data_IF_600645521740
#
_entry.id   IF_600645521740
#
_cell.length_a   1.000
_cell.length_b   1.000
_cell.length_c   1.000
_cell.angle_alpha   90.00
_cell.angle_beta   90.00
_cell.angle_gamma   90.00
#
_symmetry.space_group_name_H-M   'P 1'
#
loop_
_entity.id
_entity.type
_entity.pdbx_description
1 polymer ?
#
# COMPACT_ATOMS: atom_id res chain seq x y z
N UNK A 1 1.08 8.96 -3.34
CA UNK A 1 0.83 8.50 -1.96
C UNK A 1 -0.12 7.67 -2.14
N UNK A 2 -0.88 7.22 -2.86
CA UNK A 2 -1.72 6.02 -2.93
C UNK A 2 -0.56 4.81 -3.44
N UNK A 3 0.08 4.79 -3.75
CA UNK A 3 1.08 3.80 -4.48
C UNK A 3 1.84 3.00 -2.47
N UNK A 4 2.46 4.16 -1.90
CA UNK A 4 3.19 3.87 -0.58
C UNK A 4 2.01 3.65 0.69
N UNK A 5 0.96 4.14 0.17
CA UNK A 5 -0.37 3.29 1.00
C UNK A 5 -0.52 2.32 0.95
N UNK A 6 -0.87 1.16 0.23
CA UNK A 6 -1.14 -0.24 -0.27
C UNK A 6 -0.11 -0.64 0.60
N UNK A 7 1.14 -0.99 -0.06
CA UNK A 7 2.34 -1.33 0.52
C UNK A 7 2.76 -1.16 1.88
N UNK A 8 2.43 0.45 2.92
CA UNK A 8 2.62 0.71 4.54
C UNK A 8 1.15 -0.66 4.90
N UNK A 9 -0.07 -0.69 4.45
CA UNK A 9 -1.11 -1.30 4.68
C UNK A 9 -0.68 -2.93 5.14
N UNK A 10 0.05 -3.29 4.07
CA UNK A 10 0.32 -4.51 3.91
C UNK A 10 1.38 -4.65 5.09
N UNK A 11 2.56 -4.19 5.05
CA UNK A 11 3.80 -3.84 6.08
C UNK A 11 2.83 -3.87 7.12
N UNK A 12 1.82 -3.19 7.47
CA UNK A 12 1.29 -2.88 8.93
C UNK A 12 0.27 -4.20 9.41
N UNK A 13 -0.53 -4.95 8.12
CA UNK A 13 -1.32 -6.27 8.60
C UNK A 13 -0.87 -6.92 9.49
N UNK A 14 0.42 -7.31 9.66
CA UNK A 14 1.08 -8.04 10.95
C UNK A 14 0.61 -7.46 12.22
N UNK A 15 -0.52 -6.30 12.35
CA UNK A 15 -0.06 -5.85 13.37
C UNK A 15 -1.98 -5.45 13.62
N UNK A 16 -2.30 -4.99 12.55
CA UNK A 16 -4.01 -4.34 12.58
C UNK A 16 -4.50 -5.16 11.65
N UNK A 17 -4.74 -6.09 11.17
CA UNK A 17 -5.46 -6.83 10.39
C UNK A 17 -7.08 -7.10 10.74
N UNK A 18 -7.10 -7.00 11.56
CA UNK A 18 -8.64 -6.95 12.61
C UNK A 18 -9.21 -5.88 12.11
N UNK A 19 -8.70 -4.68 12.24
CA UNK A 19 -8.76 -3.21 11.67
C UNK A 19 -9.19 -2.88 10.23
N UNK A 20 -8.00 -3.53 9.41
CA UNK A 20 -7.96 -3.57 7.99
C UNK A 20 -9.44 -4.33 7.49
N UNK A 21 -9.81 -5.53 8.07
CA UNK A 21 -10.80 -6.03 7.97
C UNK A 21 -12.24 -5.48 7.97
N UNK A 22 -12.21 -4.71 8.65
CA UNK A 22 -13.45 -3.49 8.86
C UNK A 22 -13.64 -2.88 7.91
N UNK A 23 -12.65 -2.64 6.87
CA UNK A 23 -12.07 -1.56 6.11
C UNK A 23 -12.69 -2.41 4.58
N UNK A 24 -12.40 -3.08 4.63
CA UNK A 24 -12.28 -4.41 3.38
C UNK A 24 -13.63 -4.63 3.46
N UNK A 25 -14.41 -5.22 4.25
CA UNK A 25 -15.43 -5.04 4.93
C UNK A 25 -16.74 -3.84 3.71
N UNK A 26 -15.89 -2.40 4.25
CA UNK A 26 -17.00 -1.87 4.04
C UNK A 26 -16.91 -1.53 2.42
N UNK A 27 -15.35 -1.66 1.95
CA UNK A 27 -15.14 -1.82 0.62
C UNK A 27 -16.31 -2.56 -0.58
N UNK A 28 -16.11 -3.95 0.32
CA UNK A 28 -17.52 -4.67 -0.40
C UNK A 28 -18.72 -4.81 -0.08
N UNK A 29 -19.44 -3.71 0.84
CA UNK A 29 -20.72 -3.36 0.89
C UNK A 29 -20.87 -2.26 0.26
N UNK A 30 -20.08 -1.26 -0.40
CA UNK A 30 -20.25 -0.42 -1.38
C UNK A 30 -20.59 -1.33 -2.87
N UNK A 31 -21.48 -1.17 -3.45
CA UNK A 31 -21.94 -1.69 -4.61
C UNK A 31 -20.72 -1.26 -6.01
N UNK A 32 -20.31 0.16 -6.04
CA UNK A 32 -19.10 0.71 -6.75
C UNK A 32 -17.90 0.03 -6.46
N UNK A 33 -17.58 0.35 -5.44
CA UNK A 33 -16.31 -0.41 -5.18
C UNK A 33 -16.13 -2.02 -5.36
N UNK A 34 -17.58 -2.80 -4.93
CA UNK A 34 -17.85 -4.03 -5.36
C UNK A 34 -17.73 -4.54 -6.90
N UNK A 35 -18.38 -3.52 -7.49
CA UNK A 35 -17.99 -3.87 -9.01
C UNK A 35 -16.52 -4.17 -9.52
N UNK A 36 -15.73 -2.72 -8.96
CA UNK A 36 -14.33 -2.56 -9.13
C UNK A 36 -13.73 -4.11 -8.64
N UNK A 37 -14.04 -4.42 -7.46
CA UNK A 37 -12.85 -5.37 -7.08
C UNK A 37 -13.21 -6.36 -7.91
N UNK A 38 -14.34 -6.85 -7.95
CA UNK A 38 -14.41 -8.38 -8.86
C UNK A 38 -14.01 -8.20 -9.83
N UNK A 39 -14.15 -6.69 -10.71
CA UNK A 39 -13.63 -6.31 -11.64
C UNK A 39 -12.34 -6.98 -12.14
N UNK A 40 -12.08 -6.48 -11.35
CA UNK A 40 -9.92 -7.06 -11.18
C UNK A 40 -9.94 -8.59 -10.16
N UNK A 41 -11.19 -9.38 -10.36
CA UNK A 41 -10.54 -10.69 -9.88
C UNK A 41 -10.35 -11.02 -8.23
N UNK A 42 -10.96 -9.56 -7.42
CA UNK A 42 -10.40 -9.88 -6.19
C UNK A 42 -11.72 -10.57 -5.69
N UNK A 43 -11.27 -11.72 -4.35
CA UNK A 43 -12.20 -12.57 -3.79
C UNK A 43 -12.49 -11.99 -2.61
N UNK A 44 -13.56 -11.71 -2.38
CA UNK A 44 -14.18 -11.19 -0.68
C UNK A 44 -13.68 -12.55 0.44
N UNK A 45 -12.64 -12.18 1.32
CA UNK A 45 -12.15 -12.76 2.14
C UNK A 45 -10.81 -13.84 1.96
N UNK A 46 -10.77 -13.38 1.02
CA UNK A 46 -8.88 -13.55 0.15
C UNK A 46 -8.09 -11.98 0.18
N UNK A 47 -8.80 -10.89 -0.55
CA UNK A 47 -8.31 -10.45 -0.70
C UNK A 47 -7.40 -9.57 0.60
N UNK A 48 -6.73 -8.64 0.71
CA UNK A 48 -6.37 -7.82 1.96
C UNK A 48 -6.52 -6.47 1.81
N UNK A 49 -6.40 -5.34 2.29
CA UNK A 49 -6.96 -3.58 2.10
C UNK A 49 -5.62 -3.05 0.90
N UNK A 50 -4.37 -3.41 1.62
CA UNK A 50 -3.72 -3.26 -0.01
C UNK A 50 -4.22 -3.62 -1.31
N UNK A 51 -4.61 -5.07 -1.52
CA UNK A 51 -5.30 -5.04 -3.10
C UNK A 51 -6.35 -4.73 -3.33
N UNK A 52 -7.38 -4.28 -2.39
CA UNK A 52 -8.93 -3.54 -2.48
C UNK A 52 -8.47 -2.39 -2.26
N UNK A 53 -7.56 -1.28 -1.77
CA UNK A 53 -6.81 -0.21 -2.62
C UNK A 53 -6.50 0.03 -3.97
N UNK A 54 -5.53 -0.89 -4.23
CA UNK A 54 -4.21 -1.17 -5.08
C UNK A 54 -5.65 -0.96 -6.66
N UNK A 55 -6.89 -2.05 -6.84
CA UNK A 55 -7.58 -2.06 -7.54
C UNK A 55 -8.69 -1.00 -7.99
N UNK A 56 -9.20 -0.14 -6.93
CA UNK A 56 -9.93 1.23 -7.24
C UNK A 56 -9.01 2.24 -7.41
N UNK A 57 -7.28 2.39 -6.93
CA UNK A 57 -6.76 3.09 -7.74
C UNK A 57 -6.28 3.08 -9.24
N UNK A 58 -6.12 1.61 -9.25
CA UNK A 58 -5.90 1.33 -11.07
C UNK A 58 -7.09 1.51 -11.56
N UNK A 59 -8.52 1.66 -11.19
CA UNK A 59 -9.33 1.94 -11.77
C UNK A 59 -9.60 3.39 -12.42
N UNK A 60 -9.40 4.19 -11.03
CA UNK A 60 -9.42 5.81 -10.89
C UNK A 60 -8.02 6.55 -12.25
N UNK A 61 -7.43 5.17 -12.92
CA UNK A 61 -6.06 5.95 -13.32
C UNK A 61 -5.12 6.14 -13.12
N UNK A 62 -5.22 5.85 -11.54
CA UNK A 62 -3.77 5.86 -10.62
C UNK A 62 -2.12 5.00 -11.07
N UNK A 63 -0.93 5.58 -11.35
CA UNK A 63 -0.01 4.90 -11.64
C UNK A 63 -0.19 4.17 -10.17
N UNK A 64 0.25 2.65 -10.33
CA UNK A 64 0.45 1.65 -9.35
C UNK A 64 1.72 1.07 -8.97
N UNK A 65 2.72 1.99 -9.08
CA UNK A 65 4.12 1.07 -9.14
C UNK A 65 5.30 2.55 -9.20
N UNK A 66 6.18 2.77 -8.48
CA UNK A 66 7.19 3.92 -8.31
C UNK A 66 7.80 3.87 -9.45
N UNK A 67 7.88 2.55 -10.37
CA UNK A 67 8.49 2.79 -11.87
C UNK A 67 7.72 3.68 -12.71
N UNK A 68 6.88 3.90 -12.76
CA UNK A 68 5.57 4.58 -13.54
C UNK A 68 5.77 5.93 -13.52
N UNK A 69 6.34 6.62 -12.50
CA UNK A 69 6.98 7.61 -12.15
C UNK A 69 8.10 8.12 -12.23
N UNK A 70 8.89 7.19 -12.98
CA UNK A 70 10.34 6.96 -13.10
C UNK A 70 11.68 7.04 -11.60
N UNK A 71 11.20 6.27 -10.69
CA UNK A 71 11.74 6.20 -9.96
C UNK A 71 11.95 4.72 -9.36
N UNK A 72 13.55 4.86 -9.78
CA UNK A 72 13.94 3.25 -9.82
C UNK A 72 14.87 2.79 -8.63
N UNK A 73 14.62 1.80 -8.59
CA UNK A 73 16.01 0.86 -7.15
C UNK A 73 17.01 1.91 -6.77
N UNK A 74 17.61 2.59 -7.66
CA UNK A 74 18.87 3.61 -7.77
C UNK A 74 18.26 4.61 -6.40
N UNK A 75 17.59 5.01 -6.41
CA UNK A 75 17.00 5.95 -5.51
C UNK A 75 16.22 5.73 -4.20
N UNK A 76 16.08 4.44 -3.99
CA UNK A 76 15.44 3.99 -2.84
C UNK A 76 16.05 4.36 -1.74
N UNK A 77 17.15 4.00 -1.70
CA UNK A 77 18.17 4.18 -0.43
C UNK A 77 18.17 5.14 -0.03
N UNK A 78 18.20 6.32 -0.86
CA UNK A 78 18.63 7.52 -0.45
C UNK A 78 16.75 7.96 0.38
N UNK A 79 15.79 7.73 -0.27
CA UNK A 79 14.53 8.20 -0.23
C UNK A 79 14.42 7.18 1.23
N UNK A 80 14.75 6.36 1.43
CA UNK A 80 14.46 5.49 2.84
C UNK A 80 14.91 6.34 3.92
N UNK A 81 16.61 6.72 3.57
CA UNK A 81 17.37 7.50 4.61
C UNK A 81 16.54 8.68 4.86
N UNK A 82 16.02 9.57 3.98
CA UNK A 82 15.05 10.73 4.49
C UNK A 82 13.76 10.35 4.84
N UNK A 83 13.08 9.46 4.65
CA UNK A 83 11.84 9.13 5.25
C UNK A 83 11.86 9.05 7.17
N UNK A 84 13.05 9.03 7.60
CA UNK A 84 13.20 8.41 8.99
C UNK A 84 13.50 9.75 9.74
N UNK A 85 13.62 10.59 8.86
CA UNK A 85 13.44 12.44 9.59
C UNK A 85 11.57 12.64 9.67
N UNK A 86 10.83 12.38 8.89
CA UNK A 86 9.61 12.72 8.43
C UNK A 86 8.85 12.13 10.12
N UNK A 87 7.91 13.12 10.68
CA UNK A 87 7.17 12.74 11.61
C UNK A 87 6.21 12.24 11.51
N UNK A 88 5.37 11.71 10.13
CA UNK A 88 4.54 10.85 9.82
C UNK A 88 5.16 9.32 9.77
N UNK A 89 6.16 8.73 9.82
CA UNK A 89 7.24 7.65 10.00
C UNK A 89 7.15 7.39 11.43
N UNK A 90 7.48 8.02 12.33
CA UNK A 90 7.31 8.33 13.85
C UNK A 90 5.85 7.47 14.43
N UNK A 91 4.40 8.17 13.67
CA UNK A 91 3.07 8.00 14.37
C UNK A 91 2.60 7.01 13.51
N UNK A 92 3.39 5.95 12.76
CA UNK A 92 2.76 5.12 11.89
C UNK A 92 2.77 3.53 13.23
N UNK A 93 2.14 2.96 12.71
CA UNK A 93 1.58 1.89 13.56
C UNK A 93 2.45 0.87 14.62
N UNK A 94 3.26 0.97 13.03
CA UNK A 94 4.87 0.39 13.52
C UNK A 94 5.62 1.53 13.11
N UNK A 95 6.31 2.11 14.37
CA UNK A 95 7.66 3.14 13.89
C UNK A 95 8.28 2.34 12.91
N UNK A 96 8.55 3.63 11.84
CA UNK A 96 10.20 3.56 10.95
C UNK A 96 11.09 3.83 11.72
N UNK A 97 11.47 3.64 12.77
CA UNK A 97 12.46 3.78 13.31
C UNK A 97 14.27 3.70 12.47
N UNK A 98 14.10 2.38 11.91
CA UNK A 98 15.31 1.63 10.92
C UNK A 98 14.71 1.43 9.29
N UNK A 99 16.15 1.98 8.85
CA UNK A 99 16.18 2.25 7.36
C UNK A 99 15.67 0.85 6.24
N UNK A 100 15.68 0.09 7.38
CA UNK A 100 15.28 -1.45 6.33
C UNK A 100 14.22 -1.34 6.35
N UNK A 101 13.24 -0.74 7.60
CA UNK A 101 11.98 -0.97 7.56
C UNK A 101 10.99 -0.27 6.19
N UNK A 102 11.67 1.27 6.18
CA UNK A 102 11.37 2.21 5.34
C UNK A 102 11.43 1.53 3.73
N UNK A 103 13.38 0.72 3.69
CA UNK A 103 13.48 -0.07 2.70
C UNK A 103 12.19 -0.62 2.04
N UNK A 104 12.28 -1.91 2.69
CA UNK A 104 11.21 -2.79 2.82
C UNK A 104 9.51 -2.37 2.65
N UNK A 105 8.79 -1.33 2.60
CA UNK A 105 8.10 -0.99 2.32
C UNK A 105 8.11 -0.19 0.77
N UNK A 106 9.33 0.33 0.31
CA UNK A 106 9.65 0.89 -0.82
C UNK A 106 9.66 0.14 -2.02
N UNK A 107 10.25 -0.90 -1.71
CA UNK A 107 10.25 -2.04 -2.51
C UNK A 107 9.58 -2.92 -2.83
N UNK A 108 8.07 -2.85 -2.17
CA UNK A 108 6.61 -3.16 -2.33
C UNK A 108 6.31 -2.28 -3.36
N UNK A 109 6.97 -0.98 -3.15
CA UNK A 109 6.20 -0.21 -4.06
C UNK A 109 6.90 0.05 -5.64
N UNK A 110 8.02 -0.92 -5.78
CA UNK A 110 8.43 -0.76 -7.44
C UNK A 110 7.73 -1.50 -8.19
N UNK A 111 7.30 -2.55 -7.56
CA UNK A 111 6.42 -3.40 -8.71
C UNK A 111 6.89 -5.02 -9.01
N UNK A 112 6.77 -5.67 -9.53
CA UNK A 112 7.45 -7.12 -9.77
C UNK A 112 8.07 -6.41 -11.40
N UNK A 113 9.03 -6.80 -11.16
CA UNK A 113 9.82 -6.30 -12.78
C UNK A 113 9.47 -7.63 -13.96
#
# INVERSE_FOLDING_TARGET
MCICLTAVQKFNAKHNAQQQALVVDAFWANPDTTEVLTKHSLVKGKADLGDAVDAVMGELGFPRTLGEYGTGRDRLEAIADSSLRDACCQFNLIPLERKEQALEIMEMCLGDQ
#
